data_IF_557680670237
#
_entry.id   IF_557680670237
#
_cell.length_a   1.000
_cell.length_b   1.000
_cell.length_c   1.000
_cell.angle_alpha   90.00
_cell.angle_beta   90.00
_cell.angle_gamma   90.00
#
_symmetry.space_group_name_H-M   'P 1'
#
loop_
_entity.id
_entity.type
_entity.pdbx_description
1 polymer ?
#
# COMPACT_ATOMS: atom_id res chain seq x y z
N UNK A 1 9.37 42.69 26.51
CA UNK A 1 9.89 43.70 26.01
C UNK A 1 11.37 43.44 25.24
N UNK A 2 11.53 44.14 24.27
CA UNK A 2 12.63 44.08 23.18
C UNK A 2 13.71 45.14 24.09
N UNK A 3 14.83 44.52 23.41
CA UNK A 3 15.91 45.16 24.11
C UNK A 3 16.25 46.85 24.09
N UNK A 4 15.12 47.55 23.30
CA UNK A 4 15.39 48.82 22.99
C UNK A 4 14.16 49.36 24.15
N UNK A 5 13.41 48.99 24.81
CA UNK A 5 12.56 49.08 25.78
C UNK A 5 10.99 49.17 25.05
N UNK A 6 10.88 48.75 23.69
CA UNK A 6 9.62 48.98 22.84
C UNK A 6 9.05 48.19 22.79
N UNK A 7 7.61 47.56 23.15
CA UNK A 7 6.66 46.38 23.58
C UNK A 7 6.70 45.79 21.81
N UNK A 8 7.47 46.09 21.57
CA UNK A 8 7.93 45.17 19.73
C UNK A 8 8.17 43.70 19.84
N UNK A 9 7.01 43.01 19.17
CA UNK A 9 7.31 41.65 18.68
C UNK A 9 6.12 40.92 19.96
N UNK A 10 5.81 41.63 20.95
CA UNK A 10 4.92 40.92 22.13
C UNK A 10 3.59 40.63 22.19
N UNK A 11 3.13 39.99 23.47
CA UNK A 11 1.53 40.15 23.52
C UNK A 11 1.31 41.74 24.03
N UNK A 12 -0.14 42.51 23.51
CA UNK A 12 -0.23 43.44 22.90
C UNK A 12 -0.57 44.31 24.89
N UNK A 13 -0.28 45.11 25.21
CA UNK A 13 -1.23 45.34 26.72
C UNK A 13 -2.73 45.41 26.20
N UNK A 14 -3.24 44.35 27.73
CA UNK A 14 -4.64 44.51 27.54
C UNK A 14 -5.12 43.01 26.80
N UNK A 15 -4.18 42.19 26.06
CA UNK A 15 -5.07 41.10 25.76
C UNK A 15 -5.44 40.23 25.91
N UNK A 16 -6.05 40.05 27.17
CA UNK A 16 -6.87 39.05 27.69
C UNK A 16 -5.42 37.75 28.85
N UNK A 17 -5.84 37.19 28.54
CA UNK A 17 -5.71 35.54 28.17
C UNK A 17 -5.54 34.56 27.59
N UNK A 18 -4.20 33.40 27.04
CA UNK A 18 -4.63 33.02 26.15
C UNK A 18 -5.73 31.61 26.45
N UNK A 19 -6.97 31.46 25.63
CA UNK A 19 -7.83 30.83 26.11
C UNK A 19 -7.21 29.10 26.77
N UNK A 20 -7.83 28.52 27.18
CA UNK A 20 -7.99 27.12 28.43
C UNK A 20 -7.88 26.21 26.47
N UNK A 21 -7.48 25.09 26.83
CA UNK A 21 -7.49 23.82 25.43
C UNK A 21 -8.55 23.80 26.12
N UNK A 22 -9.10 22.88 24.19
CA UNK A 22 -10.32 22.38 24.86
C UNK A 22 -11.20 21.60 25.58
N UNK A 23 -10.11 20.49 25.64
CA UNK A 23 -10.27 19.34 26.47
C UNK A 23 -10.39 20.03 28.08
N UNK A 24 -10.00 21.25 28.45
CA UNK A 24 -10.16 21.43 29.64
C UNK A 24 -11.47 22.34 29.76
N UNK A 25 -12.05 23.34 28.63
CA UNK A 25 -13.23 24.38 28.61
C UNK A 25 -14.23 22.91 28.66
N UNK A 26 -14.16 21.65 27.91
CA UNK A 26 -15.20 20.62 27.88
C UNK A 26 -15.56 20.17 29.09
N UNK A 27 -13.90 19.80 30.04
CA UNK A 27 -14.37 19.73 31.57
C UNK A 27 -14.86 20.43 32.05
N UNK A 28 -14.54 21.32 31.93
CA UNK A 28 -15.01 22.66 33.21
C UNK A 28 -16.87 23.25 32.68
N UNK A 29 -17.47 22.17 31.28
CA UNK A 29 -18.97 22.60 31.36
C UNK A 29 -18.82 24.30 30.36
N UNK A 30 -17.84 24.79 30.24
CA UNK A 30 -18.03 26.08 29.32
C UNK A 30 -18.04 25.75 27.41
N UNK A 31 -19.29 26.36 27.02
CA UNK A 31 -19.44 26.38 25.87
C UNK A 31 -18.21 26.57 24.84
N UNK A 32 -17.96 25.29 24.24
CA UNK A 32 -16.78 25.44 23.25
C UNK A 32 -17.13 24.61 21.86
N UNK A 33 -16.55 25.52 20.21
CA UNK A 33 -17.24 24.79 19.45
C UNK A 33 -15.49 24.31 19.06
N UNK A 34 -15.92 22.64 18.32
CA UNK A 34 -14.94 21.96 17.63
C UNK A 34 -15.53 22.37 16.45
N UNK A 35 -14.09 22.18 15.79
CA UNK A 35 -14.24 21.88 14.14
C UNK A 35 -14.13 20.60 13.25
N UNK A 36 -15.16 20.58 13.18
CA UNK A 36 -15.25 19.04 12.84
C UNK A 36 -14.59 18.96 10.91
N UNK A 37 -13.72 17.57 11.42
CA UNK A 37 -12.95 17.08 9.65
C UNK A 37 -14.34 16.59 9.06
N UNK A 38 -14.71 17.45 7.75
CA UNK A 38 -15.56 16.92 6.77
C UNK A 38 -15.30 15.23 6.18
N UNK A 39 -13.76 15.05 6.69
CA UNK A 39 -13.09 13.47 6.40
C UNK A 39 -13.16 12.94 7.52
N UNK A 40 -14.13 13.03 8.45
CA UNK A 40 -13.68 12.13 10.46
C UNK A 40 -14.77 11.01 9.53
N UNK A 41 -15.30 10.85 8.42
CA UNK A 41 -16.10 9.20 8.07
C UNK A 41 -14.76 8.71 7.10
N UNK A 42 -14.25 7.46 8.01
CA UNK A 42 -13.21 6.46 6.84
C UNK A 42 -14.24 6.60 5.47
N UNK A 43 -13.32 6.93 4.28
CA UNK A 43 -13.90 6.73 3.01
C UNK A 43 -14.01 5.04 2.86
N UNK A 44 -15.41 5.17 2.50
CA UNK A 44 -15.95 4.11 1.79
C UNK A 44 -15.11 3.53 0.53
N UNK A 45 -13.82 2.54 0.93
CA UNK A 45 -13.25 1.83 -0.08
C UNK A 45 -13.66 0.85 -0.65
N UNK A 46 -15.42 0.68 -0.52
CA UNK A 46 -15.85 -0.43 -0.81
C UNK A 46 -15.98 0.44 -2.44
N UNK A 47 -15.52 -0.40 -3.42
CA UNK A 47 -15.52 0.31 -4.99
C UNK A 47 -16.66 -0.09 -5.53
N UNK A 48 -17.70 0.49 -5.02
CA UNK A 48 -18.81 0.37 -5.23
C UNK A 48 -18.84 0.83 -7.27
N UNK A 49 -18.22 1.61 -7.66
CA UNK A 49 -18.02 1.64 -8.85
C UNK A 49 -17.14 1.41 -9.95
N UNK A 50 -16.83 0.54 -9.22
CA UNK A 50 -15.86 -0.90 -10.00
C UNK A 50 -17.02 -2.11 -9.67
N UNK A 51 -17.97 -2.49 -10.68
CA UNK A 51 -19.14 -3.41 -10.98
C UNK A 51 -18.38 -5.02 -10.45
N UNK A 52 -18.80 -5.71 -9.91
CA UNK A 52 -18.26 -7.47 -9.72
C UNK A 52 -16.88 -8.03 -10.57
N UNK A 53 -16.55 -7.10 -11.09
CA UNK A 53 -15.30 -7.82 -12.12
C UNK A 53 -15.58 -8.65 -13.08
N UNK A 54 -15.04 -8.66 -14.35
CA UNK A 54 -15.25 -9.88 -15.28
C UNK A 54 -14.44 -10.60 -14.38
N UNK A 55 -15.16 -11.59 -13.87
CA UNK A 55 -14.50 -12.82 -14.11
C UNK A 55 -13.82 -13.49 -15.55
N UNK A 56 -12.47 -13.17 -15.38
CA UNK A 56 -11.67 -13.54 -16.30
C UNK A 56 -11.13 -14.93 -16.34
N UNK A 57 -11.59 -15.76 -16.83
CA UNK A 57 -11.22 -17.31 -17.09
C UNK A 57 -9.39 -17.11 -17.73
N UNK A 58 -8.66 -17.50 -16.29
CA UNK A 58 -7.55 -17.38 -16.34
C UNK A 58 -6.73 -18.68 -17.69
N UNK A 59 -5.74 -17.58 -18.40
CA UNK A 59 -5.75 -18.58 -20.25
C UNK A 59 -5.06 -19.56 -19.01
N UNK A 60 -5.16 -20.76 -20.54
CA UNK A 60 -4.48 -21.85 -20.01
C UNK A 60 -2.86 -21.84 -19.92
N UNK A 61 -2.88 -22.29 -18.75
CA UNK A 61 -1.03 -22.33 -18.70
C UNK A 61 -0.22 -23.03 -19.56
N UNK A 62 0.60 -21.87 -20.18
CA UNK A 62 1.90 -22.22 -20.92
C UNK A 62 2.95 -23.13 -20.30
N UNK A 63 3.68 -23.95 -21.81
CA UNK A 63 4.43 -24.84 -21.14
C UNK A 63 5.50 -23.88 -20.95
N UNK A 64 6.75 -24.64 -19.65
CA UNK A 64 7.56 -24.05 -19.56
C UNK A 64 9.01 -24.05 -20.21
N UNK A 65 9.63 -23.43 -21.15
CA UNK A 65 10.41 -24.09 -22.13
C UNK A 65 11.54 -24.55 -21.68
N UNK A 66 11.98 -25.54 -22.26
CA UNK A 66 12.50 -26.61 -22.27
C UNK A 66 14.22 -26.19 -22.18
N UNK A 67 14.40 -25.24 -22.04
CA UNK A 67 15.68 -24.68 -21.16
C UNK A 67 15.88 -24.63 -19.80
N UNK A 68 14.33 -24.41 -19.13
CA UNK A 68 14.21 -24.53 -17.66
C UNK A 68 14.44 -25.82 -17.06
N UNK A 69 14.42 -26.85 -17.83
CA UNK A 69 14.39 -28.23 -17.59
C UNK A 69 15.97 -28.64 -17.88
N UNK A 70 16.79 -28.04 -18.36
CA UNK A 70 18.20 -28.42 -19.20
C UNK A 70 19.01 -28.77 -17.81
N UNK A 71 19.65 -29.95 -17.86
CA UNK A 71 20.39 -31.11 -17.53
C UNK A 71 22.43 -29.85 -17.16
N UNK A 72 22.45 -29.63 -15.74
CA UNK A 72 23.63 -28.85 -15.42
C UNK A 72 24.75 -29.77 -15.81
N UNK A 73 26.02 -29.39 -15.82
CA UNK A 73 27.58 -29.61 -16.02
C UNK A 73 27.45 -30.76 -15.02
N UNK A 74 27.23 -30.60 -13.89
CA UNK A 74 26.81 -31.55 -12.82
C UNK A 74 25.60 -32.80 -12.72
N UNK A 75 25.38 -33.12 -14.13
CA UNK A 75 24.15 -34.15 -14.64
C UNK A 75 22.50 -33.92 -13.57
N UNK A 76 22.40 -32.78 -12.90
CA UNK A 76 21.10 -32.71 -12.38
C UNK A 76 20.14 -31.69 -13.32
N UNK A 77 18.67 -31.77 -13.46
CA UNK A 77 18.31 -31.15 -14.04
C UNK A 77 18.30 -29.73 -13.15
N UNK A 78 18.33 -28.81 -13.74
CA UNK A 78 17.84 -26.84 -13.51
C UNK A 78 16.84 -27.03 -12.43
N UNK A 79 15.87 -27.56 -12.59
CA UNK A 79 14.99 -27.85 -11.86
C UNK A 79 13.88 -25.96 -11.57
N UNK A 80 13.93 -25.35 -12.70
CA UNK A 80 13.53 -24.42 -12.97
C UNK A 80 12.08 -24.56 -13.54
N UNK A 81 11.73 -25.52 -14.25
CA UNK A 81 10.64 -25.94 -15.05
C UNK A 81 9.99 -26.38 -13.52
N UNK A 82 10.20 -26.66 -11.96
CA UNK A 82 9.21 -26.83 -10.87
C UNK A 82 9.20 -25.63 -10.32
N UNK A 83 9.98 -24.84 -10.27
CA UNK A 83 9.62 -23.04 -9.84
C UNK A 83 8.92 -22.06 -10.53
N UNK A 84 8.96 -23.01 -12.21
CA UNK A 84 8.15 -22.27 -13.16
C UNK A 84 6.63 -22.33 -12.64
N UNK A 85 6.23 -23.69 -12.69
CA UNK A 85 4.92 -24.34 -12.65
C UNK A 85 3.93 -24.24 -11.17
N UNK A 86 5.14 -23.95 -9.93
CA UNK A 86 4.28 -23.45 -8.74
C UNK A 86 4.34 -22.47 -8.69
N UNK A 87 5.09 -21.34 -9.02
CA UNK A 87 4.95 -19.60 -9.33
C UNK A 87 3.41 -19.58 -10.05
N UNK A 88 3.19 -20.02 -11.39
CA UNK A 88 1.86 -19.88 -12.32
C UNK A 88 0.88 -20.48 -11.71
N UNK A 89 0.72 -21.49 -10.41
CA UNK A 89 -0.21 -21.76 -10.08
C UNK A 89 -0.86 -21.08 -8.88
N UNK A 90 0.70 -20.24 -8.58
CA UNK A 90 0.11 -19.47 -7.14
C UNK A 90 -0.37 -18.01 -7.73
N UNK A 91 -0.22 -17.68 -8.78
CA UNK A 91 -0.67 -16.33 -9.92
C UNK A 91 -2.18 -16.77 -10.06
N UNK A 92 -2.24 -17.80 -10.55
CA UNK A 92 -3.62 -18.27 -11.13
C UNK A 92 -4.67 -18.30 -10.08
N UNK A 93 -4.04 -19.02 -8.93
CA UNK A 93 -5.14 -19.21 -7.60
C UNK A 93 -5.43 -17.80 -7.05
N UNK A 94 -4.58 -16.76 -7.50
CA UNK A 94 -4.72 -15.27 -7.24
C UNK A 94 -5.49 -14.69 -7.82
N UNK A 95 -5.81 -15.01 -9.50
CA UNK A 95 -6.62 -14.43 -10.17
C UNK A 95 -5.35 -13.45 -11.37
N UNK A 96 -4.03 -13.53 -10.72
CA UNK A 96 -3.17 -12.67 -11.15
C UNK A 96 -2.57 -13.17 -12.48
N UNK A 97 -2.38 -14.16 -12.93
CA UNK A 97 -1.88 -15.28 -13.56
C UNK A 97 -1.89 -14.25 -15.72
N UNK A 98 -2.72 -13.74 -15.72
CA UNK A 98 -2.82 -12.41 -16.68
C UNK A 98 -2.32 -11.27 -16.80
N UNK A 99 -2.01 -11.01 -15.12
CA UNK A 99 -1.46 -9.37 -15.81
C UNK A 99 0.19 -9.72 -15.36
N UNK A 100 0.98 -10.88 -15.36
CA UNK A 100 1.80 -11.40 -15.37
C UNK A 100 2.56 -11.61 -16.80
N UNK A 101 3.67 -11.19 -17.45
CA UNK A 101 4.13 -11.37 -18.64
C UNK A 101 5.05 -13.10 -18.18
N UNK A 102 4.77 -14.12 -19.43
CA UNK A 102 5.52 -15.52 -18.99
C UNK A 102 6.80 -15.68 -18.80
N UNK A 103 7.60 -14.48 -19.81
CA UNK A 103 9.12 -14.34 -20.04
C UNK A 103 9.34 -13.86 -17.96
N UNK A 104 8.66 -13.27 -17.68
CA UNK A 104 9.01 -12.95 -16.39
C UNK A 104 9.16 -14.27 -14.98
N UNK A 105 8.31 -14.98 -15.23
CA UNK A 105 7.84 -16.49 -14.41
C UNK A 105 9.41 -16.93 -15.04
N UNK A 106 9.82 -17.19 -16.54
CA UNK A 106 11.14 -17.94 -16.64
C UNK A 106 12.03 -16.98 -15.88
N UNK A 107 12.34 -16.14 -16.49
CA UNK A 107 13.63 -15.47 -15.62
C UNK A 107 13.55 -15.59 -14.00
N UNK A 108 12.32 -15.29 -12.90
CA UNK A 108 12.70 -15.50 -12.06
C UNK A 108 12.90 -17.29 -11.63
N UNK A 109 12.10 -17.87 -12.25
CA UNK A 109 12.55 -19.38 -12.30
C UNK A 109 13.91 -19.69 -12.06
N UNK A 110 14.92 -19.44 -13.20
CA UNK A 110 15.80 -19.39 -13.44
C UNK A 110 16.92 -18.63 -12.47
N UNK A 111 16.54 -17.95 -12.09
CA UNK A 111 17.10 -16.97 -10.65
C UNK A 111 16.87 -17.62 -9.44
N UNK A 112 16.17 -18.13 -9.12
CA UNK A 112 16.00 -19.07 -8.05
C UNK A 112 16.47 -20.53 -8.43
N UNK A 113 16.12 -21.37 -9.23
CA UNK A 113 16.98 -22.22 -9.18
C UNK A 113 18.23 -22.43 -9.72
N UNK A 114 19.47 -21.74 -9.21
CA UNK A 114 20.51 -21.43 -9.34
C UNK A 114 21.23 -21.23 -8.12
#
# INVERSE_FOLDING_TARGET
MAKDGTNRGGRRIRAGAKPDPLNEKLAKGVAATRLEDPLNEPFDFEGSDIGDGAVLAGEVMLESSDYLSEIQRDGKPLGADLVYRETWQWLDAHGCSQFVAPRLIEAYAQAFAR
#
